data_IF_875378951872
#
_entry.id   IF_875378951872
#
_cell.length_a   1.000
_cell.length_b   1.000
_cell.length_c   1.000
_cell.angle_alpha   90.00
_cell.angle_beta   90.00
_cell.angle_gamma   90.00
#
_symmetry.space_group_name_H-M   'P 1'
#
loop_
_entity.id
_entity.type
_entity.pdbx_description
1 polymer ?
#
# COMPACT_ATOMS: atom_id res chain seq x y z
N UNK A 1 17.37 29.57 -4.94
CA UNK A 1 16.84 30.31 -6.17
C UNK A 1 15.76 29.96 -6.14
N UNK A 2 15.02 31.13 -5.98
CA UNK A 2 13.45 31.08 -6.35
C UNK A 2 13.40 30.11 -7.86
N UNK A 3 12.72 29.36 -8.29
CA UNK A 3 12.08 29.80 -9.36
C UNK A 3 10.71 28.97 -9.31
N UNK A 4 9.32 29.69 -9.54
CA UNK A 4 8.20 28.91 -10.41
C UNK A 4 7.27 27.99 -9.56
N UNK A 5 6.84 27.57 -8.93
CA UNK A 5 5.51 27.35 -8.77
C UNK A 5 4.12 27.78 -9.93
N UNK A 6 4.51 26.69 -11.25
CA UNK A 6 2.91 26.70 -12.32
C UNK A 6 1.38 26.56 -11.66
N UNK A 7 1.23 27.40 -11.38
CA UNK A 7 -0.50 27.17 -11.27
C UNK A 7 -1.01 26.48 -12.11
N UNK A 8 -1.43 25.34 -12.24
CA UNK A 8 -2.22 24.74 -12.54
C UNK A 8 -3.74 24.59 -12.49
N UNK A 9 -4.46 24.99 -12.65
CA UNK A 9 -6.08 25.63 -12.55
C UNK A 9 -7.18 24.27 -12.10
N UNK A 10 -6.46 23.36 -11.80
CA UNK A 10 -7.75 22.53 -11.46
C UNK A 10 -6.71 21.40 -9.48
N UNK A 11 -7.36 21.45 -8.81
CA UNK A 11 -6.93 21.21 -7.66
C UNK A 11 -6.17 19.68 -7.34
N UNK A 12 -5.17 19.92 -8.12
CA UNK A 12 -4.27 18.12 -8.54
C UNK A 12 -2.95 18.72 -8.25
N UNK A 13 -2.47 18.20 -6.89
CA UNK A 13 -0.95 18.34 -5.90
C UNK A 13 -0.50 17.29 -7.14
N UNK A 14 0.41 17.60 -8.12
CA UNK A 14 1.61 16.61 -8.75
C UNK A 14 2.61 17.38 -8.35
N UNK A 15 3.34 16.52 -7.15
CA UNK A 15 4.69 17.57 -6.89
C UNK A 15 5.76 16.22 -7.99
N UNK A 16 5.97 17.20 -8.30
CA UNK A 16 6.88 17.00 -9.24
C UNK A 16 8.01 17.46 -9.27
N UNK A 17 9.31 16.99 -7.68
CA UNK A 17 10.47 17.32 -7.62
C UNK A 17 11.58 16.27 -7.33
N UNK A 18 12.64 16.60 -7.80
CA UNK A 18 13.74 15.04 -7.83
C UNK A 18 13.72 14.73 -6.43
N UNK A 19 13.02 13.14 -7.05
CA UNK A 19 14.22 12.50 -5.69
C UNK A 19 14.59 11.54 -6.04
N UNK A 20 16.21 11.21 -5.27
CA UNK A 20 17.09 10.76 -4.73
C UNK A 20 16.53 9.69 -4.73
N UNK A 21 16.93 8.47 -5.80
CA UNK A 21 16.58 7.40 -5.60
C UNK A 21 17.14 5.86 -4.62
N UNK A 22 17.26 6.84 -3.43
CA UNK A 22 17.71 5.56 -2.48
C UNK A 22 16.86 5.50 -1.38
N UNK A 23 16.09 6.69 -1.33
CA UNK A 23 14.96 5.99 0.07
C UNK A 23 13.64 5.01 -0.72
N UNK A 24 13.54 4.86 -1.90
CA UNK A 24 12.72 4.00 -2.32
C UNK A 24 12.33 2.49 -2.18
N UNK A 25 14.18 2.27 -1.98
CA UNK A 25 14.03 0.70 -1.40
C UNK A 25 13.61 0.23 0.01
N UNK A 26 13.21 1.01 0.52
CA UNK A 26 13.25 0.69 2.00
C UNK A 26 11.71 0.94 2.39
N UNK A 27 10.86 2.04 1.59
CA UNK A 27 9.70 2.70 1.68
C UNK A 27 8.92 1.25 0.68
N UNK A 28 9.26 0.72 -0.49
CA UNK A 28 8.98 -0.57 -0.95
C UNK A 28 8.83 -1.79 -0.56
N UNK A 29 9.82 -2.10 0.49
CA UNK A 29 10.56 -3.00 1.31
C UNK A 29 8.94 -3.22 2.31
N UNK A 30 8.93 -1.72 2.82
CA UNK A 30 7.93 -1.72 4.40
C UNK A 30 6.60 -2.27 3.38
N UNK A 31 6.52 -1.60 2.46
CA UNK A 31 4.99 -1.66 1.49
C UNK A 31 4.76 -3.16 1.48
N UNK A 32 5.33 -4.11 0.99
CA UNK A 32 5.24 -4.66 0.77
C UNK A 32 5.48 -6.17 2.10
N UNK A 33 6.07 -5.37 3.13
CA UNK A 33 5.94 -6.22 4.19
C UNK A 33 4.69 -6.13 5.11
N UNK A 34 3.98 -4.98 5.16
CA UNK A 34 2.92 -4.39 5.38
C UNK A 34 1.62 -5.11 4.75
N UNK A 35 1.94 -5.72 3.36
CA UNK A 35 0.98 -5.90 2.93
C UNK A 35 0.86 -7.82 2.61
N UNK A 36 2.05 -8.00 3.47
CA UNK A 36 2.28 -9.48 3.68
C UNK A 36 2.66 -10.24 1.86
N UNK A 37 2.83 -9.36 1.00
CA UNK A 37 3.77 -9.66 -0.15
C UNK A 37 5.08 -10.39 -0.14
N UNK A 38 5.38 -11.53 -1.00
CA UNK A 38 6.80 -11.54 -1.00
C UNK A 38 7.53 -10.65 -1.33
N UNK A 39 8.71 -10.40 -0.83
CA UNK A 39 10.23 -9.67 -1.00
C UNK A 39 10.57 -9.98 -2.18
N UNK A 40 10.37 -10.97 -3.03
CA UNK A 40 10.73 -11.37 -4.51
C UNK A 40 10.46 -10.72 -6.16
N UNK A 41 9.28 -10.31 -5.35
CA UNK A 41 8.43 -10.19 -6.69
C UNK A 41 8.14 -8.62 -6.89
N UNK A 42 9.67 -7.86 -5.99
CA UNK A 42 9.69 -6.84 -5.81
C UNK A 42 9.87 -5.69 -6.95
N UNK A 43 8.83 -4.61 -7.47
CA UNK A 43 9.03 -3.77 -8.09
C UNK A 43 8.71 -2.39 -7.56
N UNK A 44 9.43 -1.34 -8.03
CA UNK A 44 9.27 -0.13 -7.86
C UNK A 44 8.23 0.38 -8.50
N UNK A 45 7.10 0.86 -7.76
CA UNK A 45 5.47 1.28 -7.96
C UNK A 45 5.65 2.42 -9.56
N UNK A 46 5.24 2.41 -10.51
CA UNK A 46 5.50 3.60 -11.55
C UNK A 46 4.19 4.67 -11.19
N UNK A 47 4.86 5.71 -11.16
CA UNK A 47 4.54 6.78 -10.28
C UNK A 47 3.27 7.98 -10.86
N UNK A 48 1.89 6.95 -11.01
CA UNK A 48 0.35 7.77 -10.94
C UNK A 48 -0.24 6.95 -10.65
N UNK A 49 -0.68 6.88 -9.49
CA UNK A 49 -1.70 6.32 -8.71
C UNK A 49 -3.27 7.42 -8.40
N UNK A 50 -3.89 7.51 -8.96
CA UNK A 50 -5.59 8.33 -8.45
C UNK A 50 -5.96 7.30 -6.98
N UNK A 51 -5.98 8.00 -5.97
CA UNK A 51 -6.47 7.83 -4.89
C UNK A 51 -7.58 7.96 -4.92
N UNK A 52 -8.29 6.60 -4.66
CA UNK A 52 -9.46 6.49 -4.45
C UNK A 52 -10.19 5.64 -3.25
N UNK A 53 -11.06 6.52 -2.31
CA UNK A 53 -11.10 6.30 -0.89
C UNK A 53 -11.59 5.01 -0.94
N UNK A 54 -12.21 4.25 -1.79
CA UNK A 54 -12.29 2.51 -1.13
C UNK A 54 -11.56 1.44 -1.49
N UNK A 55 -10.56 2.49 -2.32
CA UNK A 55 -9.23 1.42 -2.27
C UNK A 55 -8.19 1.56 -0.93
N UNK A 56 -8.33 3.13 -0.71
CA UNK A 56 -7.62 3.24 0.78
C UNK A 56 -7.73 2.47 1.81
N UNK A 57 -9.43 2.57 1.92
CA UNK A 57 -10.32 1.30 2.72
C UNK A 57 -9.97 0.13 3.17
N UNK A 58 -10.58 -0.35 1.50
CA UNK A 58 -9.78 -1.78 1.46
C UNK A 58 -8.16 -2.30 2.09
N UNK A 59 -7.21 -1.51 1.59
CA UNK A 59 -5.89 -1.25 1.72
C UNK A 59 -5.86 -1.46 3.30
N UNK A 60 -6.45 -0.48 4.45
CA UNK A 60 -6.25 -0.79 5.53
C UNK A 60 -6.81 -1.36 6.17
N UNK A 61 -7.48 -1.89 6.06
CA UNK A 61 -8.63 -3.26 6.31
C UNK A 61 -7.79 -4.16 6.01
N UNK A 62 -7.60 -4.45 4.79
CA UNK A 62 -6.31 -5.77 4.85
C UNK A 62 -4.83 -5.93 5.52
N UNK A 63 -4.21 -4.32 6.07
CA UNK A 63 -2.83 -4.46 7.01
C UNK A 63 -3.57 -4.62 8.33
N UNK A 64 -4.86 -4.33 8.95
CA UNK A 64 -5.92 -4.92 9.77
C UNK A 64 -5.83 -6.17 10.30
N UNK A 65 -6.32 -6.78 9.13
CA UNK A 65 -6.36 -8.29 9.31
C UNK A 65 -4.91 -8.91 9.59
N UNK A 66 -4.38 -8.44 8.68
CA UNK A 66 -2.88 -9.16 8.70
C UNK A 66 -1.87 -8.92 10.22
N UNK A 67 -2.19 -7.82 10.73
CA UNK A 67 -1.64 -7.17 11.53
C UNK A 67 -2.26 -7.83 12.99
N UNK A 68 -3.68 -8.15 13.16
CA UNK A 68 -4.11 -7.89 14.34
C UNK A 68 -4.65 -7.04 14.68
N UNK A 69 -4.05 -5.88 14.48
CA UNK A 69 -4.16 -4.34 15.26
C UNK A 69 -4.52 -3.40 13.88
N UNK A 70 -5.61 -2.50 15.02
CA UNK A 70 -5.81 -0.89 14.08
C UNK A 70 -4.91 -1.01 13.18
N UNK A 71 -4.84 -0.21 12.25
CA UNK A 71 -4.17 0.29 11.01
C UNK A 71 -3.02 1.21 11.31
N UNK A 72 -3.23 2.22 11.99
CA UNK A 72 -2.98 3.55 12.73
C UNK A 72 -1.88 3.05 13.65
N UNK A 73 -2.16 1.79 14.56
CA UNK A 73 -1.20 1.34 15.29
C UNK A 73 -0.17 0.44 14.27
N UNK A 74 -0.33 0.02 13.46
CA UNK A 74 0.18 -0.89 12.39
C UNK A 74 1.37 0.16 12.29
N UNK A 75 0.74 0.88 11.14
CA UNK A 75 1.95 1.97 10.67
C UNK A 75 3.02 2.61 11.92
N UNK A 76 2.42 3.43 12.46
CA UNK A 76 3.12 3.66 13.81
C UNK A 76 4.49 3.35 14.11
N UNK A 77 4.33 1.69 13.76
CA UNK A 77 5.71 0.89 14.55
C UNK A 77 6.53 0.70 13.45
N UNK A 78 6.18 1.19 12.16
CA UNK A 78 7.08 0.97 11.04
C UNK A 78 8.04 2.08 11.19
N UNK A 79 9.41 2.39 10.68
CA UNK A 79 10.18 3.77 10.38
C UNK A 79 10.28 3.55 8.70
N UNK A 80 10.29 4.46 8.27
CA UNK A 80 10.22 5.23 6.68
C UNK A 80 9.28 4.20 6.08
N UNK A 81 7.86 4.65 5.60
CA UNK A 81 6.78 4.62 5.02
C UNK A 81 6.82 5.31 3.97
N UNK A 82 6.06 4.93 2.99
CA UNK A 82 4.99 6.14 2.16
C UNK A 82 4.24 5.90 1.59
N UNK A 83 3.33 6.65 2.01
CA UNK A 83 1.66 6.33 1.40
C UNK A 83 1.78 6.25 0.14
N UNK A 84 2.45 6.71 -0.80
CA UNK A 84 2.66 6.57 -2.14
C UNK A 84 2.62 5.09 -2.39
N UNK A 85 3.84 4.63 -2.23
CA UNK A 85 4.73 3.22 -2.14
C UNK A 85 3.32 2.40 -1.68
N UNK A 86 2.95 2.41 -0.52
CA UNK A 86 2.02 1.48 0.01
C UNK A 86 0.78 1.75 -0.65
N UNK A 87 0.34 2.46 -1.30
CA UNK A 87 -1.32 2.09 -1.70
C UNK A 87 -0.64 2.22 -3.39
N UNK A 88 0.41 2.51 -3.94
CA UNK A 88 1.02 1.91 -5.64
C UNK A 88 0.96 0.79 -5.46
N UNK A 89 1.73 -0.25 -4.39
CA UNK A 89 2.15 -1.60 -4.47
C UNK A 89 0.60 -2.30 -4.03
N UNK A 90 -0.31 -2.15 -3.41
CA UNK A 90 -1.87 -2.27 -2.80
C UNK A 90 -2.27 -2.01 -4.38
N UNK A 91 -2.68 -1.41 -4.81
CA UNK A 91 -3.44 -1.40 -6.08
C UNK A 91 -2.59 -2.36 -7.02
N UNK A 92 -1.55 -2.48 -7.84
CA UNK A 92 -0.74 -3.43 -8.35
C UNK A 92 -0.99 -4.79 -7.96
N UNK A 93 -1.33 -4.89 -6.91
CA UNK A 93 -1.70 -6.57 -5.78
C UNK A 93 -2.54 -6.75 -6.03
N UNK A 94 -4.05 -6.22 -6.14
CA UNK A 94 -4.94 -5.98 -5.27
C UNK A 94 -5.70 -7.05 -5.56
N UNK A 95 -5.63 -7.59 -7.00
CA UNK A 95 -6.44 -8.53 -7.49
C UNK A 95 -5.97 -10.28 -6.77
N UNK A 96 -4.33 -10.45 -6.34
CA UNK A 96 -3.87 -11.80 -5.93
C UNK A 96 -4.45 -11.09 -4.28
N UNK A 97 -4.31 -10.23 -3.98
CA UNK A 97 -4.83 -10.22 -2.44
C UNK A 97 -6.16 -10.38 -2.49
N UNK A 98 -6.93 -10.30 -2.92
CA UNK A 98 -8.34 -10.37 -2.98
C UNK A 98 -8.65 -11.60 -2.91
N UNK A 99 -8.00 -12.62 -3.88
CA UNK A 99 -8.11 -13.99 -4.08
C UNK A 99 -7.53 -14.52 -2.83
N UNK A 100 -6.32 -14.47 -2.39
CA UNK A 100 -5.88 -14.71 -1.14
C UNK A 100 -6.78 -14.51 0.22
N UNK A 101 -7.53 -13.51 0.01
CA UNK A 101 -8.24 -13.38 1.44
C UNK A 101 -9.38 -14.55 1.09
N UNK A 102 -9.87 -14.37 0.07
CA UNK A 102 -11.06 -14.58 -0.32
C UNK A 102 -10.83 -16.77 -0.45
N UNK A 103 -9.52 -17.42 -0.52
CA UNK A 103 -9.18 -18.52 0.05
C UNK A 103 -9.34 -18.74 1.44
N UNK A 104 -8.64 -18.05 2.30
CA UNK A 104 -8.49 -17.87 3.66
C UNK A 104 -9.73 -17.91 4.46
N UNK A 105 -10.81 -17.65 3.85
CA UNK A 105 -11.79 -17.34 4.68
C UNK A 105 -12.33 -18.87 4.47
N UNK A 106 -12.59 -18.89 2.64
CA UNK A 106 -13.21 -20.43 2.89
C UNK A 106 -12.45 -21.33 3.59
N UNK A 107 -11.43 -21.51 3.76
CA UNK A 107 -10.58 -22.53 4.79
C UNK A 107 -11.29 -22.11 6.08
N UNK A 108 -10.95 -21.13 6.76
CA UNK A 108 -11.31 -20.92 7.89
C UNK A 108 -12.60 -21.53 8.28
N UNK A 109 -13.65 -21.17 6.99
CA UNK A 109 -15.26 -21.39 7.50
C UNK A 109 -15.53 -23.05 6.83
N UNK A 110 -14.15 -23.91 6.63
CA UNK A 110 -14.34 -25.21 6.01
C UNK A 110 -13.79 -25.87 7.39
N UNK A 111 -12.55 -25.41 7.87
CA UNK A 111 -12.75 -26.31 9.16
C UNK A 111 -13.32 -26.31 10.58
N UNK A 112 -14.11 -24.72 10.79
CA UNK A 112 -15.47 -24.30 11.66
C UNK A 112 -15.95 -25.38 11.49
N UNK A 113 -16.32 -26.00 10.04
CA UNK A 113 -17.87 -26.84 10.20
C UNK A 113 -17.13 -28.10 10.42
N UNK A 114 -15.90 -28.74 10.78
CA UNK A 114 -15.40 -29.89 11.28
C UNK A 114 -15.34 -29.85 12.78
N UNK A 115 -15.66 -28.77 13.29
CA UNK A 115 -15.39 -28.87 14.76
C UNK A 115 -16.64 -28.82 15.59
#
# INVERSE_FOLDING_TARGET
>A
MLKAAATLPDRRFCWLDGYDRAPSRVWTDNAYGLLGLPLTERETPEWMAVWERDKINAMLTHIERLSGCAWDKTLARIRHISAHDLYATYIRHETALRRSLAYEAKNRAAFAAIT
#
